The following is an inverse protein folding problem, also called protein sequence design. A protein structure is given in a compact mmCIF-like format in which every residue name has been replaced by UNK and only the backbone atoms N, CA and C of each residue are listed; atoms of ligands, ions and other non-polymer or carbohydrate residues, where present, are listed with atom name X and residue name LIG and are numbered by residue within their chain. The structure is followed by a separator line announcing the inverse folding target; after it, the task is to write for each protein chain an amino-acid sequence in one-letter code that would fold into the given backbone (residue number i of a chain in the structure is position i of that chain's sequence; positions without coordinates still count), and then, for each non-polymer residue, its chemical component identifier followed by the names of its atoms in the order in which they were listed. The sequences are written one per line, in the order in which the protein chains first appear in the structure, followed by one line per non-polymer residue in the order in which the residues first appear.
data_IF_541417035668
#
_entry.id   IF_541417035668
#
_cell.length_a   1.000
_cell.length_b   1.000
_cell.length_c   1.000
_cell.angle_alpha   90.00
_cell.angle_beta   90.00
_cell.angle_gamma   90.00
#
_symmetry.space_group_name_H-M   'P 1'
#
loop_
_entity.id
_entity.type
_entity.pdbx_description
1 polymer ?
#
# COMPACT_ATOMS: atom_id res chain seq x y z
N UNK A 1 9.59 4.49 13.97
CA UNK A 1 8.75 4.76 14.76
C UNK A 1 8.66 6.52 14.75
N UNK A 2 9.60 6.79 15.25
CA UNK A 2 10.08 8.69 15.50
C UNK A 2 9.24 9.44 14.55
N UNK A 3 9.54 8.79 12.99
CA UNK A 3 9.13 10.13 11.84
C UNK A 3 7.76 9.61 11.05
N UNK A 4 6.71 8.62 11.82
CA UNK A 4 5.40 7.94 11.43
C UNK A 4 4.72 8.91 11.20
N UNK A 5 4.55 10.58 11.19
CA UNK A 5 4.00 11.47 10.90
C UNK A 5 4.20 11.87 9.61
N UNK A 6 5.54 12.31 9.60
CA UNK A 6 6.24 13.13 8.46
C UNK A 6 6.43 12.36 7.22
N UNK A 7 7.12 11.26 7.42
CA UNK A 7 6.00 9.91 6.12
C UNK A 7 4.98 9.63 5.51
N UNK A 8 3.90 9.33 6.61
CA UNK A 8 2.55 9.06 6.78
C UNK A 8 1.96 10.30 5.80
N UNK A 9 2.40 11.13 6.96
CA UNK A 9 1.62 13.07 5.86
C UNK A 9 2.14 13.18 4.71
N UNK A 10 3.05 13.12 4.24
CA UNK A 10 3.76 12.95 2.92
C UNK A 10 2.98 12.56 2.50
N UNK A 11 2.35 10.65 2.24
CA UNK A 11 2.19 10.19 1.46
C UNK A 11 0.51 10.19 1.48
N UNK A 12 -0.11 10.55 2.60
CA UNK A 12 -1.46 11.07 2.67
C UNK A 12 -1.47 12.08 1.47
N UNK A 13 -0.54 13.33 1.64
CA UNK A 13 -0.58 14.29 0.90
C UNK A 13 -0.96 14.30 -0.41
N UNK A 14 0.08 13.52 -1.38
CA UNK A 14 0.69 12.77 -2.21
C UNK A 14 -0.87 12.08 -2.58
N UNK A 15 -1.60 11.39 -1.91
CA UNK A 15 -2.55 10.50 -2.15
C UNK A 15 -3.57 11.92 -2.69
N UNK A 16 -4.52 12.36 -1.76
CA UNK A 16 -5.00 13.58 -1.74
C UNK A 16 -4.87 14.29 -3.23
N UNK A 17 -3.26 14.81 -3.85
CA UNK A 17 -3.41 14.94 -5.28
C UNK A 17 -3.49 14.72 -6.43
N UNK A 18 -3.24 13.16 -5.84
CA UNK A 18 -3.82 11.60 -7.13
C UNK A 18 -4.84 12.01 -7.25
N UNK A 19 -5.80 12.14 -5.70
CA UNK A 19 -7.08 12.11 -6.18
C UNK A 19 -7.62 13.36 -6.73
N UNK A 20 -7.13 14.63 -6.88
CA UNK A 20 -7.42 15.38 -7.21
C UNK A 20 -7.49 15.42 -8.78
N UNK A 21 -6.11 15.00 -9.45
CA UNK A 21 -6.05 14.99 -10.83
C UNK A 21 -6.90 13.82 -11.51
N UNK A 22 -7.44 12.57 -10.71
CA UNK A 22 -8.01 11.45 -11.43
C UNK A 22 -9.64 12.23 -11.06
N UNK A 23 -9.96 12.37 -10.18
CA UNK A 23 -11.21 13.28 -10.21
C UNK A 23 -12.07 14.20 -11.29
N UNK A 24 -11.01 14.99 -11.97
CA UNK A 24 -10.99 15.45 -12.92
C UNK A 24 -10.80 14.73 -14.09
N UNK A 25 -10.06 14.18 -14.31
CA UNK A 25 -9.84 13.21 -15.29
C UNK A 25 -11.39 12.05 -15.91
N UNK A 26 -12.02 11.28 -14.37
CA UNK A 26 -12.72 10.40 -14.88
C UNK A 26 -14.34 11.64 -15.15
N UNK A 27 -14.12 12.98 -15.26
CA UNK A 27 -15.49 13.77 -15.61
C UNK A 27 -14.88 14.42 -16.63
N UNK A 28 -14.04 14.25 -17.37
CA UNK A 28 -13.80 15.11 -18.31
C UNK A 28 -14.08 14.22 -20.05
N UNK A 29 -14.44 15.04 -20.90
CA UNK A 29 -14.76 14.97 -22.38
C UNK A 29 -13.15 14.33 -22.85
N UNK A 30 -12.87 12.90 -23.03
CA UNK A 30 -11.49 12.79 -23.63
C UNK A 30 -11.93 12.05 -24.99
N UNK A 31 -13.34 12.20 -25.58
CA UNK A 31 -13.25 11.80 -26.55
C UNK A 31 -12.60 12.63 -28.19
N UNK A 32 -12.70 12.19 -29.27
CA UNK A 32 -12.23 13.13 -30.33
C UNK A 32 -12.81 12.87 -32.01
N UNK A 33 -13.60 13.49 -32.90
CA UNK A 33 -13.43 14.85 -32.52
C UNK A 33 -14.31 15.51 -31.13
N UNK A 34 -14.54 16.41 -30.20
CA UNK A 34 -15.51 16.73 -29.51
C UNK A 34 -16.59 17.77 -30.21
N UNK A 35 -17.65 17.59 -29.86
CA UNK A 35 -19.01 18.37 -30.41
C UNK A 35 -19.87 19.34 -29.50
N UNK A 36 -19.59 20.15 -29.99
CA UNK A 36 -20.40 21.71 -29.48
C UNK A 36 -21.73 21.55 -30.07
N UNK A 37 -23.03 20.93 -29.60
CA UNK A 37 -24.35 21.13 -30.21
C UNK A 37 -24.68 22.65 -30.69
N UNK A 38 -24.39 23.62 -29.03
CA UNK A 38 -25.15 25.03 -29.13
C UNK A 38 -24.51 25.82 -29.94
N UNK A 39 -23.38 25.76 -30.28
CA UNK A 39 -22.16 26.16 -31.55
C UNK A 39 -22.43 25.82 -32.64
N UNK A 40 -22.90 24.95 -32.52
CA UNK A 40 -22.72 23.64 -34.34
C UNK A 40 -21.48 23.62 -34.72
N UNK A 41 -20.77 23.50 -33.62
CA UNK A 41 -19.00 23.56 -33.69
C UNK A 41 -19.17 22.06 -33.71
N UNK A 42 -17.78 21.23 -34.27
CA UNK A 42 -17.46 20.26 -34.38
C UNK A 42 -15.41 20.64 -34.75
N UNK A 43 -15.16 20.13 -33.47
CA UNK A 43 -13.12 20.43 -32.62
C UNK A 43 -12.53 19.67 -32.82
N UNK A 44 -11.48 19.11 -33.42
CA UNK A 44 -10.80 17.95 -33.71
C UNK A 44 -9.30 18.45 -32.40
N UNK A 45 -9.12 18.11 -31.09
CA UNK A 45 -8.34 18.01 -30.11
C UNK A 45 -7.40 17.00 -29.85
N UNK A 46 -6.86 16.64 -28.55
CA UNK A 46 -6.28 15.97 -28.24
C UNK A 46 -6.18 15.48 -26.66
N UNK A 47 -7.69 15.45 -26.62
CA UNK A 47 -8.29 14.98 -24.80
C UNK A 47 -8.28 14.08 -24.69
N UNK A 48 -7.80 12.83 -25.66
CA UNK A 48 -7.55 11.76 -25.59
C UNK A 48 -6.11 11.22 -24.61
N UNK A 49 -5.00 12.40 -25.22
CA UNK A 49 -3.39 11.82 -24.56
C UNK A 49 -3.84 12.47 -22.83
N UNK A 50 -3.44 10.70 -23.00
CA UNK A 50 -3.19 10.71 -20.92
C UNK A 50 -2.14 11.23 -20.20
N UNK A 51 -1.69 12.21 -20.60
CA UNK A 51 -0.41 12.54 -19.91
C UNK A 51 -0.48 13.05 -18.26
N UNK A 52 -1.84 13.57 -18.04
CA UNK A 52 -2.03 13.89 -16.89
C UNK A 52 -2.10 12.78 -15.86
N UNK A 53 -2.97 11.58 -16.34
CA UNK A 53 -3.19 10.38 -15.74
C UNK A 53 -1.59 9.86 -15.80
N UNK A 54 -0.91 9.42 -16.60
CA UNK A 54 0.52 8.76 -16.75
C UNK A 54 1.27 9.32 -15.49
N UNK A 55 1.68 10.41 -15.37
CA UNK A 55 2.56 10.93 -14.48
C UNK A 55 1.83 11.10 -13.08
N UNK A 56 0.45 11.67 -12.94
CA UNK A 56 0.11 11.20 -11.68
C UNK A 56 0.07 9.50 -10.98
N UNK A 57 -0.08 8.91 -12.03
CA UNK A 57 0.18 7.46 -12.07
C UNK A 57 1.64 7.08 -11.07
N UNK A 58 2.50 7.25 -11.94
CA UNK A 58 3.68 7.81 -11.75
C UNK A 58 4.42 7.80 -10.43
N UNK A 59 3.57 9.15 -9.58
CA UNK A 59 3.33 9.92 -8.40
C UNK A 59 3.18 9.20 -7.57
N UNK A 60 1.99 8.25 -8.08
CA UNK A 60 1.32 7.83 -6.75
C UNK A 60 2.55 6.14 -6.64
N UNK A 61 3.11 5.77 -7.63
CA UNK A 61 4.03 4.19 -7.59
C UNK A 61 4.93 4.95 -6.47
N UNK A 62 5.79 6.17 -6.52
CA UNK A 62 6.63 6.72 -5.60
C UNK A 62 5.96 6.83 -4.03
N UNK A 63 4.57 7.15 -4.10
CA UNK A 63 4.16 7.44 -2.65
C UNK A 63 3.89 6.11 -1.90
N UNK A 64 3.30 5.56 -2.43
CA UNK A 64 2.45 4.30 -2.19
C UNK A 64 3.85 3.02 -1.48
N UNK A 65 5.05 3.03 -2.67
CA UNK A 65 6.19 2.66 -1.92
C UNK A 65 7.00 3.19 -0.82
N UNK A 66 6.47 4.54 -0.69
CA UNK A 66 7.34 4.45 0.85
C UNK A 66 6.74 4.29 2.08
N UNK A 67 5.70 3.89 1.98
CA UNK A 67 4.41 3.48 3.06
C UNK A 67 5.23 2.12 3.03
N UNK A 68 5.47 1.39 2.12
CA UNK A 68 6.10 0.08 2.26
C UNK A 68 7.16 0.03 3.04
N UNK A 69 8.07 0.67 2.45
CA UNK A 69 9.28 0.98 2.99
C UNK A 69 9.46 1.63 4.85
N UNK A 70 8.58 2.43 5.14
CA UNK A 70 8.58 2.48 6.27
C UNK A 70 8.17 1.72 7.19
N UNK A 71 6.71 0.63 6.76
CA UNK A 71 6.51 -0.32 7.16
C UNK A 71 7.48 -1.74 7.52
N UNK A 72 7.81 -2.29 6.80
CA UNK A 72 9.15 -2.69 6.53
C UNK A 72 10.12 -2.50 7.74
N UNK A 73 10.45 -1.08 7.17
CA UNK A 73 11.42 -1.31 8.52
C UNK A 73 10.91 -1.36 10.14
N UNK A 74 9.69 -1.25 10.65
CA UNK A 74 9.02 -2.06 12.07
C UNK A 74 8.94 -3.06 11.35
N UNK A 75 8.47 -3.81 10.83
CA UNK A 75 8.84 -5.17 10.30
C UNK A 75 9.93 -5.78 10.87
N UNK A 76 10.93 -5.28 10.39
CA UNK A 76 11.90 -5.44 10.55
C UNK A 76 12.95 -5.03 12.05
N UNK A 77 12.19 -3.79 13.05
CA UNK A 77 12.74 -4.20 14.68
C UNK A 77 11.92 -4.62 15.65
N UNK A 78 10.28 -5.04 14.91
CA UNK A 78 9.91 -6.49 15.33
C UNK A 78 10.68 -7.65 15.69
N UNK A 79 10.72 -8.12 14.42
CA UNK A 79 11.37 -9.04 14.12
C UNK A 79 12.14 -9.11 14.53
N UNK A 80 13.70 -8.70 14.57
CA UNK A 80 14.65 -8.59 15.69
C UNK A 80 15.08 -8.19 16.68
N UNK A 81 14.11 -7.87 17.65
CA UNK A 81 14.07 -7.64 18.77
C UNK A 81 15.11 -6.39 18.90
N UNK A 82 15.30 -5.54 18.26
CA UNK A 82 16.28 -4.58 18.86
C UNK A 82 15.82 -3.74 20.06
N UNK A 83 15.02 -3.68 20.41
CA UNK A 83 14.66 -3.23 22.13
C UNK A 83 14.87 -4.37 23.28
N UNK A 84 15.17 -5.46 22.91
CA UNK A 84 15.49 -6.44 23.71
C UNK A 84 14.66 -6.78 24.75
N UNK A 85 13.12 -6.34 24.35
CA UNK A 85 12.13 -6.90 25.19
C UNK A 85 11.06 -7.97 24.74
N UNK A 86 11.35 -8.59 23.59
CA UNK A 86 10.67 -9.10 22.50
C UNK A 86 11.66 -10.61 22.38
N UNK A 87 11.15 -12.02 22.12
CA UNK A 87 11.89 -13.26 21.89
C UNK A 87 11.92 -12.78 20.16
N UNK A 88 13.04 -13.16 19.40
CA UNK A 88 13.44 -13.04 18.71
C UNK A 88 12.97 -13.72 17.32
N UNK A 89 12.76 -13.56 16.03
CA UNK A 89 11.91 -14.07 15.19
C UNK A 89 10.05 -13.95 15.78
N UNK A 90 9.56 -13.27 17.04
CA UNK A 90 8.69 -13.34 17.75
C UNK A 90 8.14 -14.65 18.15
N UNK A 91 9.35 -15.28 18.39
CA UNK A 91 8.42 -16.81 18.61
C UNK A 91 9.57 -17.17 20.46
N UNK A 92 8.79 -18.40 21.04
CA UNK A 92 9.58 -18.39 22.37
C UNK A 92 10.81 -19.50 22.28
N UNK A 93 10.47 -20.72 21.72
CA UNK A 93 11.68 -21.64 21.26
C UNK A 93 12.44 -21.50 20.26
N UNK A 94 13.06 -20.62 20.29
CA UNK A 94 14.23 -20.12 19.31
C UNK A 94 15.19 -21.11 18.81
N UNK A 95 15.54 -22.14 17.52
CA UNK A 95 16.18 -22.93 17.18
C UNK A 95 15.67 -23.82 16.24
N UNK A 96 14.36 -24.55 16.94
CA UNK A 96 13.24 -25.13 16.60
C UNK A 96 12.47 -24.73 15.73
N UNK A 97 11.88 -23.66 16.13
CA UNK A 97 11.10 -21.95 15.26
C UNK A 97 12.21 -20.87 14.64
N UNK A 98 11.25 -21.04 13.70
CA UNK A 98 11.67 -19.62 12.62
C UNK A 98 10.94 -18.62 13.02
N UNK A 99 9.38 -18.76 13.36
CA UNK A 99 9.01 -17.50 13.84
C UNK A 99 8.52 -16.75 12.38
N UNK A 100 8.69 -15.56 12.52
CA UNK A 100 8.32 -14.51 11.69
C UNK A 100 9.34 -13.78 10.49
N UNK A 101 10.54 -14.72 11.14
CA UNK A 101 11.56 -14.75 9.83
C UNK A 101 11.73 -14.26 8.78
N UNK A 102 11.15 -15.48 8.45
CA UNK A 102 10.81 -15.86 6.60
C UNK A 102 9.73 -14.38 5.99
N UNK A 103 9.25 -14.14 6.59
CA UNK A 103 8.01 -13.12 7.11
C UNK A 103 8.40 -11.69 6.65
N UNK A 104 9.80 -11.77 7.33
CA UNK A 104 10.44 -10.62 6.95
C UNK A 104 11.30 -10.92 5.45
N UNK A 105 11.25 -11.49 4.98
CA UNK A 105 12.27 -11.67 4.24
C UNK A 105 11.39 -11.31 3.01
N UNK A 106 10.05 -12.01 3.29
CA UNK A 106 8.77 -11.42 2.27
C UNK A 106 8.52 -10.48 1.93
N UNK A 107 8.60 -9.23 3.33
CA UNK A 107 8.07 -7.91 3.48
C UNK A 107 9.46 -7.28 2.55
N UNK A 108 10.67 -7.69 3.03
CA UNK A 108 11.85 -6.99 2.52
C UNK A 108 11.70 -6.88 0.78
N UNK A 109 11.69 -8.10 0.32
CA UNK A 109 11.87 -8.58 -0.95
C UNK A 109 10.84 -7.60 -1.86
N UNK A 110 9.44 -7.31 -1.05
CA UNK A 110 8.54 -6.59 -1.87
C UNK A 110 8.78 -5.40 -2.05
N UNK A 111 9.06 -4.71 -0.69
CA UNK A 111 9.85 -3.66 -0.68
C UNK A 111 10.79 -3.15 -1.54
N UNK A 112 12.15 -4.03 -1.84
CA UNK A 112 12.89 -4.37 -3.48
C UNK A 112 12.26 -4.11 -4.43
N UNK A 113 11.22 -5.21 -4.74
CA UNK A 113 10.59 -5.17 -6.08
C UNK A 113 10.27 -3.48 -6.66
N UNK A 114 9.23 -2.95 -5.77
CA UNK A 114 8.71 -1.63 -5.65
C UNK A 114 9.58 -0.27 -5.90
N UNK A 115 10.98 -0.61 -5.48
CA UNK A 115 11.96 0.28 -5.91
C UNK A 115 12.30 1.08 -7.47
N UNK A 116 11.94 -1.08 -8.02
CA UNK A 116 12.05 -0.47 -9.33
C UNK A 116 10.87 -0.48 -10.45
N UNK A 117 9.75 -0.98 -9.56
CA UNK A 117 8.15 -0.63 -10.65
C UNK A 117 8.17 1.25 -10.08
N UNK A 118 8.85 2.00 -8.88
CA UNK A 118 8.42 2.86 -8.93
C UNK A 118 9.62 4.02 -10.31
N UNK A 119 9.97 3.66 -10.92
CA UNK A 119 10.28 4.01 -12.07
C UNK A 119 9.38 4.91 -13.29
N UNK A 120 9.51 5.75 -13.30
CA UNK A 120 8.32 6.41 -14.06
C UNK A 120 7.79 5.32 -15.26
N UNK A 121 7.09 5.43 -15.73
CA UNK A 121 6.91 4.91 -17.27
C UNK A 121 6.17 6.15 -18.23
N UNK A 122 5.94 7.19 -17.34
CA UNK A 122 5.19 8.24 -18.15
C UNK A 122 6.48 9.33 -18.85
N UNK A 123 7.63 8.73 -18.40
CA UNK A 123 8.90 9.54 -19.46
C UNK A 123 9.38 9.23 -20.34
N UNK A 124 8.85 7.70 -20.84
CA UNK A 124 8.81 7.11 -22.18
C UNK A 124 7.88 7.67 -23.29
N UNK A 125 8.22 7.82 -24.38
CA UNK A 125 7.53 7.61 -25.13
C UNK A 125 7.88 6.97 -26.66
N UNK A 126 7.32 6.47 -27.56
CA UNK A 126 7.57 5.65 -29.07
C UNK A 126 7.05 6.33 -29.85
N UNK A 127 7.04 6.98 -30.83
CA UNK A 127 6.03 7.23 -32.12
C UNK A 127 5.46 5.57 -32.24
N UNK A 128 4.30 5.88 -32.90
CA UNK A 128 3.42 4.83 -33.35
C UNK A 128 2.97 6.19 -34.76
N UNK A 129 1.69 5.02 -35.18
CA UNK A 129 1.17 5.35 -36.77
C UNK A 129 1.70 6.27 -37.83
N UNK A 130 3.33 5.83 -38.08
CA UNK A 130 4.00 6.29 -39.19
C UNK A 130 4.43 8.27 -38.34
N UNK A 131 4.09 8.49 -37.35
CA UNK A 131 4.72 9.87 -36.83
C UNK A 131 2.98 10.75 -36.69
N UNK A 132 2.30 9.91 -36.89
CA UNK A 132 0.76 10.78 -36.36
C UNK A 132 0.64 10.77 -35.34
N UNK A 133 0.69 9.20 -34.37
CA UNK A 133 1.10 9.49 -33.17
C UNK A 133 2.31 9.56 -32.76
N UNK A 134 2.87 10.37 -32.81
CA UNK A 134 4.27 10.66 -32.31
C UNK A 134 4.95 10.87 -31.06
N UNK A 135 3.51 11.25 -30.04
CA UNK A 135 4.12 11.62 -28.60
C UNK A 135 3.07 10.72 -27.57
N UNK A 136 3.35 9.98 -27.03
CA UNK A 136 2.58 9.01 -26.24
C UNK A 136 2.74 8.92 -24.87
N UNK A 137 1.92 8.83 -23.78
CA UNK A 137 1.98 9.07 -22.33
C UNK A 137 2.33 7.73 -21.61
N UNK A 138 2.06 6.54 -22.65
CA UNK A 138 2.38 5.12 -21.41
C UNK A 138 1.89 5.22 -20.29
N UNK A 139 0.49 6.06 -19.99
CA UNK A 139 -0.23 5.75 -19.01
C UNK A 139 -0.41 4.46 -18.35
N UNK A 140 -1.06 3.50 -19.27
CA UNK A 140 -1.37 2.38 -19.17
C UNK A 140 -0.11 1.72 -18.30
N UNK A 141 0.93 1.50 -18.60
CA UNK A 141 1.95 1.24 -17.77
C UNK A 141 2.30 1.80 -16.29
N UNK A 142 2.11 2.89 -16.59
CA UNK A 142 1.88 3.82 -15.20
C UNK A 142 0.72 3.09 -14.03
N UNK A 143 -0.41 3.04 -14.62
CA UNK A 143 -1.23 2.13 -14.15
C UNK A 143 -1.45 0.89 -13.27
N UNK A 144 -0.34 0.38 -14.42
CA UNK A 144 -0.61 -1.49 -13.74
C UNK A 144 0.74 -1.60 -12.79
N UNK A 145 2.08 -0.53 -13.02
CA UNK A 145 2.89 -0.85 -12.03
C UNK A 145 2.50 -0.25 -10.76
N UNK A 146 1.64 0.99 -10.23
CA UNK A 146 1.33 1.42 -9.48
C UNK A 146 -0.03 0.67 -8.85
N UNK A 147 -0.89 0.04 -9.61
CA UNK A 147 -1.44 -1.37 -8.90
C UNK A 147 -1.01 -2.30 -8.41
N UNK A 148 0.01 -3.20 -8.73
CA UNK A 148 1.28 -4.12 -8.10
C UNK A 148 1.71 -3.50 -6.67
N UNK A 149 2.33 -2.15 -6.99
CA UNK A 149 2.98 -1.78 -5.67
C UNK A 149 1.82 -1.79 -4.75
N UNK A 150 0.50 -1.52 -5.15
CA UNK A 150 -0.30 -1.32 -4.01
C UNK A 150 -0.54 -2.48 -3.14
N UNK A 151 -1.49 -3.87 -4.30
CA UNK A 151 -0.53 -5.39 -3.81
C UNK A 151 0.34 -5.62 -2.94
N UNK A 152 1.64 -5.05 -3.08
CA UNK A 152 2.84 -5.40 -2.55
C UNK A 152 2.82 -4.72 -0.81
N UNK A 153 2.51 -3.95 -0.99
CA UNK A 153 2.01 -2.67 -0.13
C UNK A 153 0.90 -3.24 1.07
N UNK A 154 -0.33 -3.52 0.72
CA UNK A 154 -1.28 -4.57 1.00
C UNK A 154 -0.52 -5.33 1.73
N UNK A 155 0.19 -6.69 1.39
CA UNK A 155 1.16 -8.00 1.86
C UNK A 155 1.70 -7.04 2.97
N UNK A 156 2.76 -5.93 2.75
CA UNK A 156 3.64 -5.29 3.99
C UNK A 156 2.64 -4.70 5.15
N UNK A 157 1.58 -4.45 5.02
CA UNK A 157 0.89 -3.61 6.00
C UNK A 157 -0.05 -5.44 6.63
N UNK A 158 -0.32 -6.01 6.34
CA UNK A 158 -0.83 -7.23 6.55
C UNK A 158 0.00 -8.31 7.79
N UNK A 159 1.33 -8.28 6.89
CA UNK A 159 2.38 -8.18 7.92
C UNK A 159 3.13 -7.76 8.64
N UNK A 160 2.91 -6.54 8.92
CA UNK A 160 3.58 -5.38 9.88
C UNK A 160 2.27 -5.86 11.07
N UNK A 161 0.67 -6.13 11.02
CA UNK A 161 -0.32 -6.33 11.85
C UNK A 161 -0.21 -7.59 12.51
N UNK A 162 0.15 -8.65 11.87
CA UNK A 162 0.56 -10.20 12.35
C UNK A 162 1.64 -10.29 13.35
N UNK A 163 3.20 -9.20 12.71
CA UNK A 163 3.62 -8.99 13.63
C UNK A 163 3.26 -8.30 15.18
N UNK A 164 2.96 -6.91 14.89
CA UNK A 164 2.47 -6.38 15.84
C UNK A 164 1.45 -7.27 16.81
N UNK A 165 0.60 -8.06 16.10
CA UNK A 165 -0.43 -8.39 17.16
C UNK A 165 0.75 -9.61 17.96
N UNK A 166 1.80 -10.04 17.57
CA UNK A 166 2.13 -11.63 18.02
C UNK A 166 2.97 -10.38 18.90
N UNK A 167 3.98 -9.53 18.51
CA UNK A 167 4.61 -8.92 19.75
C UNK A 167 3.99 -8.11 21.21
N UNK A 168 2.56 -7.63 20.62
CA UNK A 168 1.62 -7.20 21.89
C UNK A 168 1.71 -8.95 23.16
N UNK A 169 1.01 -10.31 22.12
CA UNK A 169 1.19 -11.05 22.82
C UNK A 169 2.18 -11.53 24.19
N UNK A 170 3.10 -11.19 23.71
CA UNK A 170 4.11 -11.85 24.43
C UNK A 170 4.48 -10.04 25.59
N UNK A 171 3.46 -9.04 25.52
CA UNK A 171 3.32 -8.30 26.96
C UNK A 171 2.00 -8.46 27.21
N UNK A 172 1.85 -7.57 28.26
CA UNK A 172 0.28 -7.69 28.86
C UNK A 172 -0.73 -7.18 27.91
N UNK A 173 -1.36 -7.82 27.13
CA UNK A 173 -2.74 -7.10 26.62
C UNK A 173 -3.62 -6.25 27.34
N UNK A 174 -3.29 -6.09 28.54
CA UNK A 174 -4.39 -5.29 29.52
C UNK A 174 -4.45 -3.60 29.43
N UNK A 175 -2.94 -3.56 29.24
CA UNK A 175 -2.40 -2.25 28.85
C UNK A 175 -3.02 -1.32 27.54
N UNK A 176 -3.27 -2.11 26.59
CA UNK A 176 -3.72 -1.68 25.47
C UNK A 176 -4.67 -0.61 25.55
N UNK A 177 -4.43 0.65 24.36
CA UNK A 177 -5.49 1.49 24.19
C UNK A 177 -6.38 0.97 23.11
N UNK A 178 -8.07 1.68 23.80
CA UNK A 178 -9.58 1.13 23.07
C UNK A 178 -9.13 0.44 21.86
N UNK A 179 -8.45 1.43 20.64
CA UNK A 179 -8.43 0.80 18.84
C UNK A 179 -7.84 0.06 18.85
N UNK A 180 -6.22 0.36 18.86
CA UNK A 180 -5.07 -1.21 19.21
C UNK A 180 -5.87 -2.52 19.61
N UNK A 181 -6.72 -2.56 21.16
CA UNK A 181 -7.36 -3.75 21.64
C UNK A 181 -8.09 -4.43 20.66
N UNK A 182 -8.81 -3.59 20.12
CA UNK A 182 -9.62 -3.81 18.44
C UNK A 182 -8.95 -4.61 17.65
N UNK A 183 -8.36 -3.46 17.35
CA UNK A 183 -7.33 -3.99 16.10
C UNK A 183 -6.76 -5.39 16.30
N UNK A 184 -6.11 -5.64 17.76
CA UNK A 184 -5.88 -6.85 17.96
C UNK A 184 -6.34 -8.37 18.50
N UNK A 185 -7.77 -7.70 18.69
CA UNK A 185 -9.32 -8.79 19.13
C UNK A 185 -9.79 -9.68 17.74
N UNK A 186 -9.24 -8.81 16.88
CA UNK A 186 -10.09 -8.50 15.17
C UNK A 186 -9.31 -9.74 14.10
N UNK A 187 -8.13 -8.97 14.22
CA UNK A 187 -7.04 -10.02 13.96
C UNK A 187 -7.07 -11.62 14.54
N UNK A 188 -6.85 -11.98 16.35
CA UNK A 188 -7.15 -12.82 17.08
C UNK A 188 -8.25 -13.87 16.26
N UNK A 189 -9.10 -13.53 16.24
CA UNK A 189 -10.49 -14.07 15.87
C UNK A 189 -10.11 -14.85 14.40
N UNK A 190 -9.21 -14.51 13.98
CA UNK A 190 -8.80 -15.11 12.31
C UNK A 190 -7.50 -15.48 12.35
N UNK A 191 -6.67 -15.36 13.05
CA UNK A 191 -5.26 -15.66 13.13
C UNK A 191 -4.52 -15.74 14.69
N UNK A 192 -4.48 -17.49 15.15
CA UNK A 192 -4.20 -17.53 16.61
C UNK A 192 -2.77 -16.98 16.89
N UNK A 193 -2.45 -16.60 17.60
CA UNK A 193 -0.91 -16.46 18.47
C UNK A 193 0.11 -17.88 18.20
N UNK A 194 0.96 -17.60 17.21
CA UNK A 194 2.13 -18.55 16.74
C UNK A 194 3.23 -18.78 17.78
N UNK A 195 2.58 -20.34 18.71
CA UNK A 195 3.66 -20.63 19.54
C UNK A 195 4.44 -21.80 19.24
N UNK A 196 4.57 -22.24 17.72
CA UNK A 196 4.80 -23.22 17.10
C UNK A 196 5.33 -22.57 15.28
N UNK A 197 6.40 -23.25 14.66
CA UNK A 197 6.06 -22.92 13.59
C UNK A 197 4.90 -23.20 12.65
N UNK A 198 4.53 -22.64 11.39
CA UNK A 198 3.14 -23.19 10.66
C UNK A 198 3.47 -22.61 9.49
N UNK A 199 2.60 -22.99 8.24
CA UNK A 199 2.51 -21.95 6.63
C UNK A 199 2.22 -21.07 7.21
N UNK A 200 3.02 -19.69 6.89
CA UNK A 200 2.82 -17.94 7.33
C UNK A 200 1.69 -17.55 6.71
N UNK A 201 1.21 -18.51 4.53
CA UNK A 201 0.83 -17.64 3.69
C UNK A 201 -1.16 -18.23 4.12
N UNK A 202 -1.65 -18.98 4.80
CA UNK A 202 -2.86 -18.48 5.23
C UNK A 202 -3.03 -17.67 6.20
N UNK A 203 -2.38 -16.98 7.26
CA UNK A 203 -1.82 -15.87 8.11
C UNK A 203 -1.72 -14.94 7.53
N UNK A 204 -0.98 -14.79 6.31
CA UNK A 204 -0.73 -13.30 5.66
C UNK A 204 -2.25 -13.14 4.75
N UNK A 205 -2.70 -14.31 4.14
CA UNK A 205 -4.28 -13.33 3.23
C UNK A 205 -4.88 -13.27 4.05
N UNK A 206 -5.36 -14.05 5.62
CA UNK A 206 -6.24 -13.47 6.37
C UNK A 206 -6.12 -12.16 7.07
N UNK A 207 -4.79 -11.61 7.21
CA UNK A 207 -4.31 -10.35 7.62
C UNK A 207 -4.06 -9.25 6.58
N UNK A 208 -4.10 -9.82 5.36
CA UNK A 208 -4.16 -8.69 3.90
C UNK A 208 -6.09 -8.43 3.83
N UNK A 209 -6.79 -9.77 4.11
CA UNK A 209 -8.69 -9.29 4.11
C UNK A 209 -8.81 -8.44 4.74
N UNK A 210 -8.48 -8.33 6.08
CA UNK A 210 -8.88 -7.28 7.19
C UNK A 210 -8.48 -5.83 6.63
N UNK A 211 -7.58 -5.61 5.71
CA UNK A 211 -6.96 -4.38 5.20
C UNK A 211 -7.68 -4.27 4.09
N UNK A 212 -8.00 -5.11 2.95
CA UNK A 212 -8.61 -4.80 1.90
C UNK A 212 -10.12 -4.60 1.79
N UNK A 213 -10.74 -5.49 2.88
CA UNK A 213 -12.26 -5.00 3.35
C UNK A 213 -12.59 -3.60 3.94
N UNK A 214 -11.19 -3.21 4.71
CA UNK A 214 -11.75 -1.96 5.61
C UNK A 214 -12.30 -2.38 6.76
N UNK A 215 -12.30 -3.53 7.01
CA UNK A 215 -13.45 -4.24 8.23
C UNK A 215 -12.61 -3.50 9.37
N UNK A 216 -11.28 -3.71 9.54
CA UNK A 216 -10.01 -3.72 10.58
C UNK A 216 -10.58 -1.41 11.24
N UNK A 217 -10.18 -0.80 9.97
CA UNK A 217 -10.20 0.27 10.13
C UNK A 217 -11.94 0.52 10.26
N UNK A 218 -13.33 0.31 10.29
CA UNK A 218 -14.24 0.40 10.68
C UNK A 218 -14.69 -0.19 11.52
N UNK A 219 -13.95 -1.09 12.26
CA UNK A 219 -13.99 -1.83 13.48
C UNK A 219 -13.83 -0.61 14.31
N UNK A 220 -12.71 -0.23 14.33
CA UNK A 220 -11.92 0.52 15.51
C UNK A 220 -12.54 2.21 14.88
N UNK A 221 -12.81 2.48 14.04
CA UNK A 221 -13.52 4.21 13.72
C UNK A 221 -14.83 4.15 14.42
N UNK A 222 -15.57 2.86 14.28
CA UNK A 222 -17.13 2.68 15.06
C UNK A 222 -16.83 2.61 16.40
N UNK A 223 -16.06 2.34 17.32
CA UNK A 223 -15.72 2.54 18.60
C UNK A 223 -14.99 3.80 19.12
N UNK A 224 -13.62 4.19 18.37
CA UNK A 224 -13.23 5.24 19.14
C UNK A 224 -13.08 6.88 18.20
N UNK A 225 -14.41 6.61 17.12
CA UNK A 225 -14.24 7.74 16.47
C UNK A 225 -13.50 7.93 15.12
N UNK A 226 -13.82 8.69 14.37
CA UNK A 226 -12.87 9.03 12.87
C UNK A 226 -11.78 9.38 13.21
N UNK A 227 -10.66 8.19 13.19
CA UNK A 227 -9.11 8.39 12.63
C UNK A 227 -9.19 9.62 12.31
N UNK A 228 -7.95 10.25 12.22
CA UNK A 228 -7.35 11.67 11.44
C UNK A 228 -6.63 11.37 10.49
#
# INVERSE_FOLDING_TARGET
FRCIPQVHGAVRNSLNHVKEVLEVEINSATDNPLIFPDRGEILSGGNFHGQPVAIILDFLSIALSQLGNIAERRIDNLVNCRDKILPPALVEERGLNSGFMLTQYLAASLVSENKVLSHPASVDSIPTSAGQEDFVSMGTIAARKAKEILRNVEKIIGIELLCACQAIDFHNPSKMGQGTKLAHSLLREKVSKLETDRVMAPDIEKAIELIKTKILLKTVQDRIGKLI
#
